data_IF_139138442787
#
_entry.id   IF_139138442787
#
_cell.length_a   1.000
_cell.length_b   1.000
_cell.length_c   1.000
_cell.angle_alpha   90.00
_cell.angle_beta   90.00
_cell.angle_gamma   90.00
#
_symmetry.space_group_name_H-M   'P 1'
#
loop_
_entity.id
_entity.type
_entity.pdbx_description
1 polymer ?
#
# COMPACT_ATOMS: atom_id res chain seq x y z
N UNK A 1 6.88 14.48 8.26
CA UNK A 1 6.49 13.59 7.45
C UNK A 1 6.55 13.61 6.09
N UNK A 2 5.83 15.56 5.98
CA UNK A 2 5.95 15.83 4.43
C UNK A 2 7.40 15.82 3.41
N UNK A 3 8.70 15.59 4.17
CA UNK A 3 9.96 15.99 3.93
C UNK A 3 10.11 14.30 3.13
N UNK A 4 9.58 13.42 4.05
CA UNK A 4 9.75 12.10 3.28
C UNK A 4 9.08 11.83 2.52
N UNK A 5 7.72 12.19 2.31
CA UNK A 5 6.80 11.87 1.02
C UNK A 5 7.60 12.92 -0.37
N UNK A 6 8.24 13.97 0.13
CA UNK A 6 8.13 14.50 -1.08
C UNK A 6 9.68 13.99 -1.76
N UNK A 7 10.63 13.48 -0.45
CA UNK A 7 12.04 12.57 -0.56
C UNK A 7 11.67 11.01 -1.59
N UNK A 8 10.23 10.16 -1.28
CA UNK A 8 9.69 9.37 -2.07
C UNK A 8 9.52 9.51 -3.32
N UNK A 9 8.62 10.68 -3.10
CA UNK A 9 7.86 11.07 -4.69
C UNK A 9 9.19 11.25 -5.72
N UNK A 10 9.83 12.58 -5.47
CA UNK A 10 11.05 12.79 -6.50
C UNK A 10 12.35 11.44 -6.28
N UNK A 11 12.44 10.62 -5.05
CA UNK A 11 12.99 8.73 -5.64
C UNK A 11 12.21 8.16 -6.77
N UNK A 12 10.76 8.22 -6.62
CA UNK A 12 9.35 7.78 -7.75
C UNK A 12 9.91 8.42 -9.10
N UNK A 13 9.82 9.51 -9.36
CA UNK A 13 10.30 9.69 -10.17
C UNK A 13 11.56 9.75 -11.10
N UNK A 14 12.30 9.48 -10.50
CA UNK A 14 13.37 8.86 -10.88
C UNK A 14 13.65 7.23 -11.47
N UNK A 15 12.97 6.46 -10.61
CA UNK A 15 12.81 5.26 -10.34
C UNK A 15 11.99 4.53 -10.94
N UNK A 16 10.72 4.98 -11.48
CA UNK A 16 9.15 4.56 -12.11
C UNK A 16 9.05 5.57 -13.38
N UNK A 17 8.04 4.67 -14.05
CA UNK A 17 7.40 6.05 -15.47
C UNK A 17 5.88 6.10 -14.63
N UNK A 18 5.95 5.99 -13.36
CA UNK A 18 4.82 6.95 -12.49
C UNK A 18 5.49 8.46 -13.07
N UNK A 19 4.19 9.80 -13.44
CA UNK A 19 3.96 11.16 -13.11
C UNK A 19 4.28 11.23 -11.84
N UNK A 20 5.16 12.28 -11.76
CA UNK A 20 5.44 12.24 -10.02
C UNK A 20 5.04 13.60 -9.62
N UNK A 21 4.54 15.07 -10.06
CA UNK A 21 3.66 16.39 -10.40
C UNK A 21 2.61 16.44 -9.38
N UNK A 22 2.18 15.60 -8.64
CA UNK A 22 0.94 15.55 -7.74
C UNK A 22 1.15 16.11 -6.78
N UNK A 23 -0.33 16.31 -5.80
CA UNK A 23 -0.03 16.97 -4.75
C UNK A 23 0.28 15.74 -4.05
N UNK A 24 0.58 16.20 -2.72
CA UNK A 24 0.80 14.99 -1.68
C UNK A 24 -0.39 14.28 -0.93
N UNK A 25 -0.17 13.18 -0.89
CA UNK A 25 -1.32 12.14 -0.46
C UNK A 25 -1.76 13.00 1.48
N UNK A 26 -2.50 12.99 1.70
CA UNK A 26 -2.95 13.13 3.49
C UNK A 26 -2.17 11.74 4.10
N UNK A 27 -1.48 12.01 5.24
CA UNK A 27 -1.40 10.67 5.98
C UNK A 27 -2.27 10.91 7.15
N UNK A 28 -3.19 9.23 7.31
CA UNK A 28 -3.67 9.04 8.67
C UNK A 28 -3.19 7.24 9.24
N UNK A 29 -3.50 7.83 10.71
CA UNK A 29 -3.17 6.75 11.33
C UNK A 29 -4.42 6.00 11.82
N UNK A 30 -4.67 4.74 11.77
CA UNK A 30 -5.65 4.08 12.31
C UNK A 30 -5.13 2.60 12.71
N UNK A 31 -5.51 1.73 13.63
CA UNK A 31 -5.29 0.05 14.43
C UNK A 31 -5.42 -0.71 13.62
N UNK A 32 -4.56 -1.19 13.38
CA UNK A 32 -4.42 -2.90 12.53
C UNK A 32 -5.80 -3.25 11.99
N UNK A 33 -6.57 -3.12 13.15
CA UNK A 33 -8.19 -3.65 12.39
C UNK A 33 -8.91 -2.85 11.90
N UNK A 34 -8.67 -1.72 11.66
CA UNK A 34 -9.52 -0.58 11.27
C UNK A 34 -8.79 -0.18 9.22
N UNK A 35 -7.71 -0.87 9.66
CA UNK A 35 -6.88 -0.83 8.50
C UNK A 35 -7.15 -2.40 7.75
N UNK A 36 -7.72 -3.12 8.38
CA UNK A 36 -7.86 -4.08 7.58
C UNK A 36 -9.23 -4.17 6.94
N UNK A 37 -10.31 -3.60 7.43
CA UNK A 37 -11.29 -3.24 7.27
C UNK A 37 -11.38 -2.20 6.48
N UNK A 38 -10.21 -1.42 6.07
CA UNK A 38 -10.31 -0.24 5.18
C UNK A 38 -10.00 -1.62 3.88
N UNK A 39 -9.14 -2.26 3.95
CA UNK A 39 -8.30 -3.21 2.71
C UNK A 39 -9.87 -3.63 2.15
N UNK A 40 -10.05 -4.84 2.87
CA UNK A 40 -11.33 -5.67 2.74
C UNK A 40 -12.87 -5.15 2.37
N UNK A 41 -12.95 -4.42 3.71
CA UNK A 41 -14.60 -4.03 3.44
C UNK A 41 -14.45 -3.37 2.42
N UNK A 42 -13.95 -2.70 2.13
CA UNK A 42 -14.13 -1.80 0.01
C UNK A 42 -14.21 -2.52 -0.93
N UNK A 43 -14.10 -3.92 -0.38
CA UNK A 43 -14.75 -5.30 -1.62
C UNK A 43 -16.20 -5.65 -1.57
N UNK A 44 -16.76 -5.26 -0.13
CA UNK A 44 -18.44 -5.57 0.10
C UNK A 44 -19.31 -3.94 -0.25
N UNK A 45 -18.49 -2.76 -0.74
CA UNK A 45 -19.34 -1.74 -0.43
C UNK A 45 -20.61 -1.28 -1.56
N UNK A 46 -21.45 -2.57 -1.68
CA UNK A 46 -22.55 -2.59 -2.49
C UNK A 46 -23.80 -2.27 -1.75
N UNK A 47 -23.45 -3.17 -0.45
CA UNK A 47 -24.10 -2.59 1.15
C UNK A 47 -23.85 -1.72 1.69
N UNK A 48 -24.77 -0.69 1.64
CA UNK A 48 -24.57 0.34 2.54
C UNK A 48 -24.82 0.15 4.01
N UNK A 49 -24.23 -1.50 4.62
CA UNK A 49 -24.82 -1.13 6.23
C UNK A 49 -23.65 -1.01 7.08
N UNK A 50 -23.84 -0.12 7.82
CA UNK A 50 -22.51 -0.09 9.32
C UNK A 50 -22.49 -1.32 9.62
N UNK A 51 -20.75 -1.32 9.27
CA UNK A 51 -20.68 -3.08 9.86
C UNK A 51 -20.53 -2.99 11.31
N UNK A 52 -21.16 -3.35 12.28
CA UNK A 52 -20.93 -3.15 13.59
C UNK A 52 -19.63 -4.25 14.08
N UNK A 53 -18.52 -3.37 14.34
CA UNK A 53 -17.20 -3.87 14.37
C UNK A 53 -17.17 -5.38 15.31
N UNK A 54 -18.60 -5.47 15.81
CA UNK A 54 -19.01 -7.27 16.51
C UNK A 54 -19.10 -8.68 16.06
N UNK A 55 -19.32 -8.12 14.71
CA UNK A 55 -19.99 -9.51 13.79
C UNK A 55 -19.12 -10.02 12.89
N UNK A 56 -17.95 -9.55 12.57
CA UNK A 56 -17.14 -10.24 11.63
C UNK A 56 -15.76 -10.45 12.26
N UNK A 57 -15.62 -11.72 12.87
CA UNK A 57 -14.41 -12.71 12.72
C UNK A 57 -13.62 -12.03 11.67
N UNK A 58 -12.68 -11.19 10.95
CA UNK A 58 -11.71 -11.81 9.92
C UNK A 58 -10.38 -12.91 10.63
N UNK A 59 -9.85 -13.21 9.53
CA UNK A 59 -9.20 -14.56 9.40
C UNK A 59 -8.27 -14.39 10.21
N UNK A 60 -7.59 -14.96 10.88
CA UNK A 60 -5.90 -14.80 11.78
C UNK A 60 -5.22 -14.03 10.52
N UNK A 61 -4.96 -14.87 9.66
CA UNK A 61 -4.32 -14.91 8.36
C UNK A 61 -4.64 -13.37 8.11
N UNK A 62 -5.38 -12.38 7.48
CA UNK A 62 -5.86 -11.08 6.79
C UNK A 62 -5.34 -10.52 8.30
N UNK A 63 -5.27 -10.33 9.61
CA UNK A 63 -4.86 -9.49 10.33
C UNK A 63 -3.31 -9.48 10.54
N UNK A 64 -2.66 -9.98 9.93
CA UNK A 64 -1.14 -10.02 10.03
C UNK A 64 -1.02 -9.42 8.91
N UNK A 65 -1.40 -9.69 7.59
CA UNK A 65 -0.66 -9.43 6.33
C UNK A 65 -0.61 -7.64 5.86
N UNK A 66 -1.57 -6.91 6.49
CA UNK A 66 -2.02 -5.58 6.45
C UNK A 66 -1.48 -4.62 7.26
N UNK A 67 -0.24 -4.16 6.23
CA UNK A 67 0.45 -2.86 7.18
C UNK A 67 0.40 -1.72 6.80
N UNK A 68 -0.42 -1.55 5.67
CA UNK A 68 -0.91 -0.24 5.71
C UNK A 68 -2.24 -0.28 4.24
N UNK A 69 -2.73 0.99 4.25
CA UNK A 69 -3.65 1.09 2.90
C UNK A 69 -3.89 2.14 2.23
N UNK A 70 -4.07 2.46 0.93
CA UNK A 70 -4.26 3.79 -0.25
C UNK A 70 -5.66 4.25 0.23
N UNK A 71 -6.22 4.83 0.59
CA UNK A 71 -7.74 5.26 0.44
C UNK A 71 -7.73 5.94 -0.99
N UNK A 72 -8.15 5.74 -2.09
CA UNK A 72 -8.24 6.42 -3.44
C UNK A 72 -9.65 7.40 -3.37
N UNK A 73 -10.37 7.27 -2.06
CA UNK A 73 -12.08 8.03 -2.38
C UNK A 73 -11.22 9.63 -1.72
N UNK A 74 -10.20 9.42 -0.36
CA UNK A 74 -9.47 10.36 0.20
C UNK A 74 -8.22 10.96 -0.08
N UNK A 75 -7.97 10.25 -1.28
CA UNK A 75 -6.57 10.63 -1.51
C UNK A 75 -5.50 10.34 -0.33
N UNK A 76 -5.70 9.62 0.87
CA UNK A 76 -4.75 9.46 1.64
C UNK A 76 -4.30 8.32 1.98
N UNK A 77 -3.09 8.04 2.81
CA UNK A 77 -2.78 7.04 2.99
C UNK A 77 -2.67 6.94 4.56
N UNK A 78 -3.13 5.28 4.79
CA UNK A 78 -3.73 4.71 5.76
C UNK A 78 -2.44 4.19 7.04
N UNK A 79 -1.40 4.81 7.89
CA UNK A 79 -0.77 3.82 8.49
C UNK A 79 -1.01 3.14 9.60
N UNK A 80 -0.64 2.08 10.24
CA UNK A 80 -0.80 1.72 11.63
C UNK A 80 -0.76 2.91 12.62
N UNK A 81 -1.14 2.96 13.53
CA UNK A 81 -1.08 3.56 14.88
C UNK A 81 0.73 2.93 15.48
N UNK A 82 1.43 3.86 15.83
CA UNK A 82 3.01 3.85 15.94
C UNK A 82 3.91 3.72 15.03
N UNK A 83 3.48 3.78 13.80
CA UNK A 83 4.56 3.76 12.53
C UNK A 83 5.64 4.94 12.65
N UNK A 84 6.67 5.06 12.74
CA UNK A 84 7.80 5.94 12.63
C UNK A 84 8.41 6.44 12.10
N UNK A 85 8.59 5.71 10.46
CA UNK A 85 9.20 6.03 9.24
C UNK A 85 10.86 5.64 9.79
N UNK A 86 11.25 5.49 10.86
CA UNK A 86 12.49 5.17 11.44
C UNK A 86 13.28 3.94 10.92
N UNK A 87 12.62 3.16 10.32
CA UNK A 87 13.25 2.02 9.44
C UNK A 87 13.30 1.64 8.07
N UNK A 88 14.05 1.07 7.06
CA UNK A 88 13.91 0.83 5.71
C UNK A 88 12.76 0.12 5.14
N UNK A 89 12.26 -0.69 6.23
CA UNK A 89 11.05 -1.82 6.05
C UNK A 89 9.72 -0.85 6.03
N UNK A 90 9.45 0.24 7.34
CA UNK A 90 8.55 1.16 6.85
C UNK A 90 8.33 2.11 5.65
N UNK A 91 9.69 3.06 5.72
CA UNK A 91 9.79 3.61 4.80
C UNK A 91 9.25 2.99 3.15
N UNK A 92 9.63 1.63 2.69
CA UNK A 92 9.04 0.89 1.74
C UNK A 92 7.52 1.08 1.44
N UNK A 93 6.94 0.96 3.09
CA UNK A 93 5.76 0.43 3.09
C UNK A 93 5.14 2.00 2.29
N UNK A 94 5.83 2.97 3.03
CA UNK A 94 5.12 4.06 2.54
C UNK A 94 5.53 4.44 1.15
N UNK A 95 6.39 4.27 0.45
CA UNK A 95 6.91 3.90 -0.96
C UNK A 95 5.76 3.11 -2.06
N UNK A 96 5.42 1.73 -1.28
CA UNK A 96 4.42 0.82 -1.89
C UNK A 96 2.87 1.76 -1.97
N UNK A 97 2.45 2.40 -0.93
CA UNK A 97 1.11 3.02 -1.24
C UNK A 97 1.27 4.40 -1.84
N UNK A 98 2.36 4.95 -2.15
CA UNK A 98 2.49 6.18 -2.83
C UNK A 98 2.85 6.05 -3.96
N UNK A 99 2.86 4.66 -4.55
CA UNK A 99 2.61 4.23 -6.39
C UNK A 99 1.24 4.08 -6.66
N UNK A 100 0.24 3.48 -5.16
CA UNK A 100 -0.82 3.81 -5.16
C UNK A 100 -1.62 4.91 -5.73
N UNK A 101 -1.17 5.99 -5.09
CA UNK A 101 -1.74 7.52 -5.35
C UNK A 101 -1.19 7.66 -6.24
N UNK A 102 0.25 7.69 -6.63
CA UNK A 102 0.21 7.83 -8.25
C UNK A 102 -0.47 7.22 -9.07
N UNK A 103 -1.04 6.06 -9.11
CA UNK A 103 -1.35 5.51 -9.79
C UNK A 103 -3.00 5.82 -10.48
N UNK A 104 -3.50 6.13 -8.79
CA UNK A 104 -4.86 6.65 -8.98
C UNK A 104 -4.56 8.16 -9.62
N UNK A 105 -4.00 9.09 -9.20
CA UNK A 105 -4.10 10.70 -9.78
C UNK A 105 -3.60 10.57 -11.02
N UNK A 106 -2.82 9.60 -11.60
CA UNK A 106 -2.57 9.66 -12.94
C UNK A 106 -3.63 8.70 -13.98
N UNK A 107 -4.84 8.35 -13.15
CA UNK A 107 -6.23 7.48 -13.82
C UNK A 107 -5.71 6.43 -14.30
N UNK A 108 -4.90 5.41 -13.75
CA UNK A 108 -4.72 4.34 -14.61
C UNK A 108 -5.39 3.76 -14.65
N UNK A 109 -5.65 2.65 -15.88
CA UNK A 109 -6.55 1.40 -15.85
C UNK A 109 -6.47 0.58 -15.62
N UNK A 110 -6.53 -0.75 -14.56
CA UNK A 110 -5.86 -2.24 -14.99
C UNK A 110 -7.14 -2.94 -15.24
N UNK A 111 -6.75 -4.54 -15.45
CA UNK A 111 -7.37 -5.30 -16.00
C UNK A 111 -8.13 -5.85 -14.78
N UNK A 112 -7.15 -5.59 -13.62
CA UNK A 112 -8.02 -6.37 -12.39
C UNK A 112 -7.45 -5.62 -11.35
N UNK A 113 -7.65 -5.67 -10.16
CA UNK A 113 -7.31 -4.97 -9.12
C UNK A 113 -5.73 -5.45 -8.36
N UNK A 114 -4.93 -6.52 -8.72
CA UNK A 114 -4.20 -7.15 -8.85
C UNK A 114 -2.74 -6.89 -9.91
N UNK A 115 -3.49 -6.10 -10.51
CA UNK A 115 -2.39 -5.71 -11.43
C UNK A 115 -1.74 -4.69 -11.15
N UNK A 116 -2.05 -3.52 -10.61
CA UNK A 116 -1.49 -2.36 -10.29
C UNK A 116 -0.34 -2.54 -8.79
N UNK A 117 -0.64 -3.88 -8.22
CA UNK A 117 0.40 -4.08 -7.04
C UNK A 117 1.75 -4.70 -8.10
N UNK A 118 1.94 -4.83 -9.59
CA UNK A 118 3.20 -4.97 -9.90
C UNK A 118 4.27 -3.87 -9.86
N UNK A 119 4.03 -2.56 -9.90
CA UNK A 119 4.52 -1.30 -9.91
C UNK A 119 4.74 -0.94 -8.57
N UNK A 120 3.78 -1.18 -7.47
CA UNK A 120 4.40 -1.11 -6.15
C UNK A 120 5.11 -2.34 -5.50
N UNK A 121 4.73 -3.56 -5.79
CA UNK A 121 6.06 -3.97 -5.10
C UNK A 121 7.29 -4.02 -5.57
N UNK A 122 7.46 -3.55 -6.89
CA UNK A 122 8.88 -3.20 -8.06
C UNK A 122 9.60 -2.11 -6.79
N UNK A 123 8.45 -0.76 -7.10
CA UNK A 123 9.02 0.19 -5.90
C UNK A 123 9.50 -0.04 -4.67
N UNK A 124 8.85 -0.86 -4.13
CA UNK A 124 9.28 -1.00 -2.39
C UNK A 124 10.65 -2.13 -2.38
N UNK A 125 10.39 -3.13 -3.43
CA UNK A 125 11.47 -4.10 -3.48
C UNK A 125 12.82 -3.12 -3.76
N UNK A 126 13.12 -1.86 -4.54
CA UNK A 126 14.28 -1.22 -5.00
C UNK A 126 14.29 -0.38 -4.19
N UNK A 127 13.23 -0.15 -3.46
CA UNK A 127 13.79 1.06 -2.07
C UNK A 127 14.19 0.48 -1.07
N UNK A 128 13.77 -0.76 -1.10
CA UNK A 128 14.55 -1.69 -0.21
C UNK A 128 16.16 -2.01 -0.33
N UNK A 129 16.09 -2.18 -1.28
CA UNK A 129 17.47 -2.97 -2.19
C UNK A 129 18.23 -1.58 -1.58
N UNK A 130 18.44 -0.45 -1.63
CA UNK A 130 19.38 0.94 -1.22
C UNK A 130 19.88 0.81 0.29
N UNK A 131 19.37 -0.36 1.16
CA UNK A 131 19.55 -0.67 2.69
C UNK A 131 20.49 -1.96 2.51
N UNK A 132 20.34 -2.89 1.52
CA UNK A 132 20.76 -4.05 1.22
C UNK A 132 19.54 -4.90 1.75
N UNK A 133 18.20 -4.48 1.98
CA UNK A 133 17.17 -5.43 2.68
C UNK A 133 16.40 -5.71 1.09
N UNK A 134 15.41 -6.58 1.30
CA UNK A 134 14.55 -7.18 0.32
C UNK A 134 13.25 -7.77 1.06
N UNK A 135 11.80 -7.34 0.00
CA UNK A 135 10.33 -8.02 0.13
C UNK A 135 10.71 -9.18 0.99
N UNK A 136 11.65 -10.23 0.55
CA UNK A 136 11.64 -11.67 1.30
C UNK A 136 11.77 -11.30 2.84
N UNK A 137 13.33 -11.04 3.02
CA UNK A 137 13.77 -10.74 4.14
C UNK A 137 13.00 -10.01 5.13
N UNK A 138 12.42 -8.88 4.97
CA UNK A 138 11.56 -7.89 5.47
C UNK A 138 9.75 -8.11 5.96
N UNK A 139 9.60 -8.89 4.64
CA UNK A 139 7.88 -8.94 4.47
C UNK A 139 7.61 -10.57 4.38
N UNK A 140 8.62 -11.37 4.18
CA UNK A 140 8.35 -12.38 3.81
C UNK A 140 7.81 -13.01 2.48
N UNK A 141 8.00 -11.92 1.59
CA UNK A 141 7.22 -12.14 0.26
C UNK A 141 8.07 -12.52 -0.11
N UNK A 142 8.63 -13.89 -0.86
CA UNK A 142 8.73 -14.55 -2.39
C UNK A 142 8.89 -13.69 -3.09
N UNK A 143 9.56 -14.25 -4.44
CA UNK A 143 9.08 -14.11 -5.92
C UNK A 143 7.54 -14.43 -6.18
N UNK A 144 7.45 -15.85 -5.96
CA UNK A 144 6.04 -16.29 -6.23
C UNK A 144 5.13 -15.84 -5.62
N UNK A 145 4.87 -15.35 -4.32
CA UNK A 145 4.12 -14.26 -3.76
C UNK A 145 3.77 -13.28 -4.30
N UNK A 146 4.95 -12.65 -4.90
CA UNK A 146 4.60 -11.54 -5.41
C UNK A 146 4.04 -11.91 -6.64
N UNK A 147 4.58 -12.64 -7.53
CA UNK A 147 3.69 -13.22 -8.65
C UNK A 147 1.93 -13.55 -8.74
N UNK A 148 1.51 -13.92 -7.82
CA UNK A 148 0.37 -13.99 -7.30
C UNK A 148 -0.23 -12.85 -6.93
N UNK A 149 0.34 -12.05 -5.75
CA UNK A 149 -0.46 -11.08 -5.78
C UNK A 149 -0.66 -9.94 -6.65
N UNK A 150 0.54 -9.98 -7.86
CA UNK A 150 0.42 -9.11 -8.82
C UNK A 150 -0.20 -9.53 -10.52
N UNK A 151 -0.86 -10.53 -10.86
CA UNK A 151 -1.33 -11.13 -11.71
C UNK A 151 -3.03 -11.16 -11.39
N UNK A 152 -3.34 -10.58 -12.15
CA UNK A 152 -5.08 -11.24 -12.58
C UNK A 152 -5.44 -12.85 -12.51
N UNK A 153 -5.75 -13.72 -11.69
CA UNK A 153 -6.32 -14.74 -11.66
C UNK A 153 -7.45 -15.15 -12.51
N UNK A 154 -7.84 -15.48 -13.79
CA UNK A 154 -8.90 -15.54 -14.81
C UNK A 154 -9.33 -17.38 -13.60
#
# INVERSE_FOLDING_TARGET
MEALLIAIVTWLSANSDLPADYHLPKIRYASPLEITYFRYGAFNSTSKKKVDASQQALPEEARISVVSVYDPENHAIILPTGWTAMTPAEQSVLVHEMVHHLQKMAQLKFACPQEREAAAYKAQEKWLRLFGKSLESEFSLDGFTILVNSNCVN
#
